data_IF_873094716745
#
_entry.id   IF_873094716745
#
_cell.length_a   1.000
_cell.length_b   1.000
_cell.length_c   1.000
_cell.angle_alpha   90.00
_cell.angle_beta   90.00
_cell.angle_gamma   90.00
#
_symmetry.space_group_name_H-M   'P 1'
#
loop_
_entity.id
_entity.type
_entity.pdbx_description
1 polymer ?
#
# COMPACT_ATOMS: atom_id res chain seq x y z
N UNK A 1 13.71 18.00 -33.08
CA UNK A 1 13.49 18.46 -31.81
C UNK A 1 14.08 19.87 -31.71
N UNK A 2 13.60 20.41 -30.73
CA UNK A 2 14.87 21.97 -30.34
C UNK A 2 15.74 21.45 -29.48
N UNK A 3 16.21 20.42 -29.25
CA UNK A 3 17.37 19.88 -28.09
C UNK A 3 16.79 18.76 -27.08
N UNK A 4 17.85 18.33 -26.56
CA UNK A 4 17.40 17.44 -25.69
C UNK A 4 17.48 17.39 -24.29
N UNK A 5 17.41 18.69 -23.72
CA UNK A 5 17.12 19.65 -22.41
C UNK A 5 16.96 21.30 -22.66
N UNK A 6 15.96 21.75 -22.17
CA UNK A 6 15.97 23.70 -21.67
C UNK A 6 15.56 23.76 -21.08
N UNK A 7 16.05 24.87 -20.79
CA UNK A 7 15.94 25.85 -19.27
C UNK A 7 15.88 27.40 -19.74
N UNK A 8 14.54 27.72 -18.76
CA UNK A 8 14.11 28.96 -19.17
C UNK A 8 14.73 29.92 -17.71
N UNK A 9 16.15 29.84 -17.40
CA UNK A 9 17.03 30.31 -16.39
C UNK A 9 16.93 32.02 -16.67
N UNK A 10 17.33 32.13 -18.06
CA UNK A 10 17.50 33.43 -18.83
C UNK A 10 15.87 34.27 -18.08
N UNK A 11 14.88 33.45 -18.28
CA UNK A 11 13.53 34.47 -17.87
C UNK A 11 13.78 34.67 -16.09
N UNK A 12 14.34 33.77 -15.69
CA UNK A 12 14.47 34.42 -14.09
C UNK A 12 15.66 35.36 -13.87
N UNK A 13 16.74 34.98 -14.22
CA UNK A 13 17.92 35.57 -14.22
C UNK A 13 17.50 37.34 -14.84
N UNK A 14 17.11 37.62 -15.56
CA UNK A 14 16.45 38.64 -16.58
C UNK A 14 16.00 39.47 -15.73
N UNK A 15 15.10 39.01 -14.78
CA UNK A 15 14.42 40.05 -13.64
C UNK A 15 15.64 40.59 -13.02
N UNK A 16 16.34 40.25 -12.32
CA UNK A 16 17.50 40.38 -11.32
C UNK A 16 18.73 41.12 -12.28
N UNK A 17 18.89 40.66 -13.40
CA UNK A 17 19.61 41.60 -14.34
C UNK A 17 19.25 42.60 -14.77
N UNK A 18 18.01 43.29 -15.01
CA UNK A 18 17.27 44.09 -15.40
C UNK A 18 17.78 44.19 -17.36
N UNK A 19 17.61 43.13 -17.77
CA UNK A 19 18.37 42.96 -19.14
C UNK A 19 16.88 41.83 -19.91
N UNK A 20 16.95 42.01 -21.08
CA UNK A 20 15.95 41.22 -21.86
C UNK A 20 16.24 40.01 -21.76
N UNK A 21 15.46 38.69 -21.58
CA UNK A 21 15.45 37.44 -21.08
C UNK A 21 16.37 36.61 -22.31
N UNK A 22 15.70 37.53 -24.42
CA UNK A 22 16.46 36.74 -25.17
C UNK A 22 18.21 37.21 -25.04
N UNK A 23 19.00 38.19 -24.57
CA UNK A 23 19.91 38.60 -24.26
C UNK A 23 20.76 37.53 -23.29
N UNK A 24 20.23 37.52 -22.07
CA UNK A 24 20.34 36.52 -20.83
C UNK A 24 20.35 35.48 -22.11
N UNK A 25 19.40 34.80 -22.66
CA UNK A 25 19.50 33.56 -22.87
C UNK A 25 20.92 33.53 -23.93
N UNK A 26 21.24 34.26 -24.91
CA UNK A 26 22.26 34.18 -25.68
C UNK A 26 23.72 34.11 -25.06
N UNK A 27 23.87 34.75 -24.10
CA UNK A 27 25.21 34.74 -22.85
C UNK A 27 24.98 33.43 -22.57
N UNK A 28 23.83 33.03 -21.98
CA UNK A 28 24.04 31.66 -21.43
C UNK A 28 24.52 30.45 -22.26
N UNK A 29 23.63 30.71 -23.36
CA UNK A 29 24.31 29.27 -24.64
C UNK A 29 25.51 29.58 -25.57
N UNK A 30 26.22 31.08 -25.56
CA UNK A 30 27.60 31.57 -25.65
C UNK A 30 28.47 30.68 -24.92
N UNK A 31 28.13 30.76 -23.15
CA UNK A 31 29.25 30.07 -22.06
C UNK A 31 29.10 28.95 -21.96
N UNK A 32 27.87 28.12 -22.67
CA UNK A 32 28.07 26.62 -22.74
C UNK A 32 28.35 25.94 -24.42
N UNK A 33 28.72 26.65 -24.79
CA UNK A 33 28.99 26.77 -26.48
C UNK A 33 30.27 25.93 -26.88
N UNK A 34 31.06 26.16 -25.50
CA UNK A 34 32.56 25.23 -25.48
C UNK A 34 32.32 24.43 -24.97
N UNK A 35 31.31 23.57 -24.37
CA UNK A 35 31.02 22.43 -23.34
C UNK A 35 31.23 21.39 -24.15
N UNK A 36 31.83 20.28 -24.19
CA UNK A 36 32.46 19.13 -24.83
C UNK A 36 31.01 18.03 -24.77
N UNK A 37 30.34 18.05 -23.90
CA UNK A 37 29.01 17.32 -23.80
C UNK A 37 28.32 17.50 -24.06
N UNK A 38 28.20 19.06 -24.95
CA UNK A 38 27.08 19.53 -25.95
C UNK A 38 27.53 19.79 -27.73
N UNK A 39 26.77 19.20 -28.49
CA UNK A 39 26.96 18.97 -29.76
C UNK A 39 26.50 20.72 -30.30
N UNK A 40 25.25 21.31 -29.64
CA UNK A 40 24.55 22.84 -29.85
C UNK A 40 24.13 23.25 -28.70
N UNK A 41 24.22 24.48 -28.48
CA UNK A 41 23.03 25.16 -27.23
C UNK A 41 22.70 26.18 -27.80
N UNK A 42 21.47 26.75 -28.09
CA UNK A 42 20.70 27.58 -28.86
C UNK A 42 20.15 28.63 -27.99
N UNK A 43 20.00 29.67 -28.07
CA UNK A 43 18.85 30.71 -27.58
C UNK A 43 17.84 30.38 -28.55
N UNK A 44 17.05 30.60 -28.00
CA UNK A 44 15.49 30.56 -28.60
C UNK A 44 14.58 31.26 -27.63
N UNK A 45 13.64 32.27 -28.35
CA UNK A 45 12.90 33.22 -27.57
C UNK A 45 12.96 33.23 -25.73
N UNK A 46 14.35 33.24 -25.31
CA UNK A 46 14.27 33.09 -23.90
C UNK A 46 14.27 31.64 -23.03
N UNK A 47 14.57 30.94 -24.12
CA UNK A 47 14.91 29.96 -23.69
C UNK A 47 16.44 29.45 -24.11
N UNK A 48 17.12 28.65 -23.20
CA UNK A 48 18.29 27.88 -23.89
C UNK A 48 18.13 26.72 -23.69
N UNK A 49 18.31 26.00 -24.94
CA UNK A 49 17.81 24.99 -25.65
C UNK A 49 19.42 24.26 -25.56
N UNK A 50 19.47 22.62 -24.96
CA UNK A 50 20.72 21.80 -25.03
C UNK A 50 20.77 20.61 -25.88
N UNK A 51 21.64 20.30 -26.74
CA UNK A 51 21.83 19.34 -27.59
C UNK A 51 23.11 18.16 -27.46
N UNK A 52 23.41 17.44 -26.62
CA UNK A 52 24.27 16.45 -26.27
C UNK A 52 25.31 16.16 -27.21
N UNK A 53 26.44 16.18 -27.55
CA UNK A 53 27.48 15.49 -28.12
C UNK A 53 26.99 14.11 -28.23
N UNK A 54 27.35 13.31 -29.61
CA UNK A 54 27.20 11.96 -29.78
C UNK A 54 28.29 11.28 -28.72
N UNK A 55 29.79 12.07 -28.69
CA UNK A 55 30.42 11.41 -27.85
C UNK A 55 30.14 10.82 -25.93
N UNK A 56 29.34 12.39 -25.56
CA UNK A 56 28.94 12.30 -24.27
C UNK A 56 27.95 10.90 -24.05
N UNK A 57 26.80 11.07 -25.23
CA UNK A 57 26.05 9.80 -25.21
C UNK A 57 26.89 8.37 -24.88
N UNK A 58 27.46 8.20 -25.88
CA UNK A 58 28.37 6.51 -26.30
C UNK A 58 29.12 6.80 -24.87
N UNK A 59 29.52 7.85 -24.27
CA UNK A 59 30.42 8.01 -22.66
C UNK A 59 29.50 7.30 -21.65
N UNK A 60 28.04 7.73 -21.79
CA UNK A 60 26.95 7.72 -20.59
C UNK A 60 26.81 6.02 -20.82
N UNK A 61 26.40 5.67 -22.08
CA UNK A 61 26.12 4.52 -22.58
C UNK A 61 27.23 3.39 -22.15
N UNK A 62 28.15 3.54 -22.13
CA UNK A 62 29.40 3.06 -21.90
C UNK A 62 29.24 3.00 -19.89
N UNK A 63 29.31 3.69 -19.10
CA UNK A 63 28.99 3.57 -17.79
C UNK A 63 27.92 2.76 -17.41
N UNK A 64 26.80 3.29 -17.96
CA UNK A 64 25.41 2.04 -17.75
C UNK A 64 25.22 0.91 -18.24
N UNK A 65 26.25 0.08 -19.56
CA UNK A 65 26.72 -0.88 -19.41
C UNK A 65 27.71 -1.43 -18.54
N UNK A 66 28.46 -0.89 -17.99
CA UNK A 66 29.37 -1.24 -17.19
C UNK A 66 29.31 -1.27 -15.78
N UNK A 67 28.27 -0.27 -15.50
CA UNK A 67 28.05 -0.23 -13.95
C UNK A 67 26.56 -1.41 -13.95
N UNK A 68 25.62 -1.08 -14.84
CA UNK A 68 24.63 -2.06 -14.95
C UNK A 68 23.46 -1.54 -13.74
N UNK A 69 23.09 -2.32 -12.87
CA UNK A 69 21.71 -1.65 -12.01
C UNK A 69 22.41 -0.03 -10.89
N UNK A 70 23.89 -0.30 -11.10
CA UNK A 70 23.97 0.32 -10.18
C UNK A 70 24.35 2.12 -10.45
N UNK A 71 24.60 2.03 -11.83
CA UNK A 71 24.85 3.36 -12.86
C UNK A 71 23.26 4.01 -12.05
N UNK A 72 22.41 3.50 -11.72
CA UNK A 72 20.90 4.31 -10.83
C UNK A 72 20.98 4.49 -9.62
N UNK A 73 21.80 3.51 -8.87
CA UNK A 73 21.90 3.67 -7.53
C UNK A 73 22.49 4.99 -7.03
N UNK A 74 22.12 5.40 -5.68
CA UNK A 74 22.65 6.58 -5.22
C UNK A 74 22.24 6.80 -3.80
N UNK A 75 22.64 6.67 -2.65
CA UNK A 75 22.35 6.96 -1.78
C UNK A 75 21.77 7.84 -1.11
N UNK A 76 20.56 8.18 -1.63
CA UNK A 76 19.44 9.51 -0.87
C UNK A 76 18.94 9.35 0.30
N UNK A 77 19.32 8.25 0.84
CA UNK A 77 18.20 8.26 1.90
C UNK A 77 19.13 7.93 3.56
N UNK A 78 21.08 7.73 3.62
CA UNK A 78 21.74 8.28 4.01
C UNK A 78 21.55 7.62 5.38
N UNK A 79 20.94 6.33 5.85
CA UNK A 79 20.61 5.91 7.25
C UNK A 79 19.20 6.19 7.47
N UNK A 80 18.62 6.89 6.53
CA UNK A 80 17.02 7.43 7.29
C UNK A 80 16.13 6.07 7.54
N UNK A 81 15.37 5.98 8.64
CA UNK A 81 14.54 4.69 8.69
C UNK A 81 13.41 5.78 8.30
N UNK A 82 12.71 4.71 7.13
CA UNK A 82 11.44 5.05 6.72
C UNK A 82 10.46 4.38 7.43
N UNK A 83 8.91 4.04 7.77
CA UNK A 83 8.05 3.43 7.82
C UNK A 83 7.04 3.61 6.47
N UNK A 84 7.03 2.47 6.09
CA UNK A 84 5.65 2.98 4.89
C UNK A 84 4.43 1.47 5.20
N UNK A 85 3.28 2.16 6.00
CA UNK A 85 1.77 1.89 5.94
C UNK A 85 1.14 1.87 4.77
N UNK A 86 0.38 0.48 4.40
CA UNK A 86 -0.23 0.35 3.13
C UNK A 86 -1.15 -1.14 3.92
N UNK A 87 -2.39 -0.85 2.81
CA UNK A 87 -3.22 -1.66 2.97
C UNK A 87 -4.26 -1.81 3.49
N UNK A 88 -3.63 -2.17 5.15
CA UNK A 88 -4.07 -2.13 6.71
C UNK A 88 -5.75 -2.48 6.32
N UNK A 89 -6.12 -3.45 5.77
CA UNK A 89 -7.21 -3.62 5.74
C UNK A 89 -7.89 -4.69 6.84
N UNK A 90 -9.12 -4.29 7.18
CA UNK A 90 -9.51 -5.08 8.36
C UNK A 90 -9.59 -6.76 8.05
N UNK A 91 -9.63 -7.58 8.85
CA UNK A 91 -9.36 -9.11 8.60
C UNK A 91 -10.33 -9.88 8.73
N UNK A 92 -12.20 -8.83 8.01
CA UNK A 92 -13.42 -9.19 8.39
C UNK A 92 -13.53 -9.61 7.04
N UNK A 93 -12.84 -9.78 5.84
CA UNK A 93 -13.46 -9.92 5.18
C UNK A 93 -12.04 -9.83 3.93
N UNK A 94 -11.85 -10.66 2.55
CA UNK A 94 -11.40 -10.65 1.62
C UNK A 94 -10.80 -8.90 1.09
N UNK A 95 -9.28 -9.16 0.51
CA UNK A 95 -8.79 -8.25 -0.31
C UNK A 95 -9.85 -7.64 -1.41
N UNK A 96 -9.81 -6.48 -1.93
CA UNK A 96 -10.52 -6.20 -2.82
C UNK A 96 -9.68 -5.08 -3.55
N UNK A 97 -10.70 -4.50 -5.26
CA UNK A 97 -9.50 -4.10 -5.55
C UNK A 97 -8.92 -2.68 -5.20
N UNK A 98 -9.37 -1.90 -4.04
CA UNK A 98 -9.05 -0.54 -3.24
C UNK A 98 -7.86 -0.90 -2.78
N UNK A 99 -7.83 -2.29 -2.24
CA UNK A 99 -6.85 -2.76 -1.21
C UNK A 99 -5.61 -2.92 -2.35
N UNK A 100 -5.83 -3.50 -3.07
CA UNK A 100 -4.64 -4.22 -3.96
C UNK A 100 -3.72 -2.78 -4.74
N UNK A 101 -4.44 -1.78 -5.39
CA UNK A 101 -4.20 -0.46 -5.58
C UNK A 101 -3.24 -0.06 -4.56
N UNK A 102 -3.72 0.42 -3.52
CA UNK A 102 -2.94 0.37 -2.34
C UNK A 102 -1.35 0.00 -2.30
N UNK A 103 -1.71 -1.29 -2.34
CA UNK A 103 -0.70 -2.61 -1.65
C UNK A 103 0.42 -2.49 -3.04
N UNK A 104 0.21 -2.57 -4.48
CA UNK A 104 1.24 -2.18 -5.43
C UNK A 104 1.32 -0.83 -4.91
N UNK A 105 1.16 0.54 -5.10
CA UNK A 105 1.73 1.74 -4.88
C UNK A 105 2.93 1.48 -3.52
N UNK A 106 2.25 1.22 -2.52
CA UNK A 106 3.28 1.00 -1.35
C UNK A 106 4.41 0.12 -1.75
N UNK A 107 3.81 -0.92 -1.77
CA UNK A 107 5.32 -2.16 -2.09
C UNK A 107 6.02 -1.07 -3.31
N UNK A 108 5.40 -0.79 -3.99
CA UNK A 108 6.44 -0.10 -5.40
C UNK A 108 7.21 1.46 -4.71
N UNK A 109 6.78 2.10 -3.71
CA UNK A 109 7.72 3.12 -3.21
C UNK A 109 8.35 2.58 -2.12
N UNK A 110 8.23 1.32 -1.38
CA UNK A 110 9.09 0.84 -0.40
C UNK A 110 10.28 0.40 -1.23
N UNK A 111 10.08 -0.76 -2.41
CA UNK A 111 11.05 -0.72 -3.55
C UNK A 111 11.74 0.54 -3.91
N UNK A 112 11.48 1.44 -4.47
CA UNK A 112 12.33 2.74 -5.56
C UNK A 112 12.93 3.22 -4.01
N UNK A 113 12.31 3.50 -2.85
CA UNK A 113 13.11 4.15 -1.73
C UNK A 113 14.47 2.86 -1.25
N UNK A 114 14.44 1.88 -0.87
CA UNK A 114 14.80 0.65 -0.45
C UNK A 114 16.44 0.85 -1.42
N UNK A 115 15.56 1.10 -3.07
CA UNK A 115 16.68 0.92 -4.10
C UNK A 115 17.66 2.20 -3.72
N UNK A 116 17.18 3.49 -3.83
CA UNK A 116 17.89 4.96 -2.91
C UNK A 116 18.58 5.12 -1.66
N UNK A 117 18.45 3.64 -1.21
CA UNK A 117 19.54 3.63 -0.30
C UNK A 117 18.80 3.87 1.32
N UNK A 118 17.27 4.25 1.35
CA UNK A 118 16.39 4.17 3.00
C UNK A 118 16.13 2.65 3.34
N UNK A 119 16.27 2.80 4.41
CA UNK A 119 16.14 1.73 5.74
C UNK A 119 14.61 2.25 5.68
N UNK A 120 13.86 0.76 4.94
CA UNK A 120 12.54 1.04 4.55
C UNK A 120 11.85 -0.72 5.51
N UNK A 121 10.89 0.26 6.02
CA UNK A 121 10.07 -0.96 6.89
C UNK A 121 8.23 -1.13 6.18
N UNK A 122 8.13 -2.17 5.76
CA UNK A 122 6.84 -2.14 5.14
C UNK A 122 6.32 -2.54 6.91
N UNK A 123 4.75 -2.13 6.65
CA UNK A 123 3.82 -2.09 7.68
C UNK A 123 2.25 -2.73 7.38
N UNK A 124 1.75 -3.42 8.00
CA UNK A 124 0.02 -3.50 8.13
C UNK A 124 -0.30 -3.30 9.23
N UNK A 125 -1.52 -2.60 9.82
CA UNK A 125 -2.29 -2.34 10.75
C UNK A 125 -3.27 -3.53 10.74
N UNK A 126 -2.96 -4.15 11.56
CA UNK A 126 -4.12 -5.19 11.60
C UNK A 126 -5.21 -4.77 12.75
N UNK A 127 -6.47 -4.35 12.36
CA UNK A 127 -7.44 -4.14 13.30
C UNK A 127 -8.30 -5.33 13.94
N UNK A 128 -7.20 -6.26 14.59
CA UNK A 128 -8.52 -7.62 15.22
C UNK A 128 -8.70 -7.08 16.69
N UNK A 129 -9.26 -5.98 16.29
CA UNK A 129 -9.84 -5.59 17.97
C UNK A 129 -11.66 -4.79 16.92
N UNK A 130 -12.39 -4.74 18.80
CA UNK A 130 -13.02 -4.23 18.85
C UNK A 130 -14.75 -4.95 17.73
N UNK A 131 -15.55 -4.33 17.71
CA UNK A 131 -16.76 -4.62 17.41
C UNK A 131 -16.45 -5.73 15.99
N UNK A 132 -16.04 -4.89 14.78
CA UNK A 132 -16.15 -5.77 13.53
C UNK A 132 -15.41 -7.06 13.92
N UNK A 133 -14.46 -7.17 14.57
CA UNK A 133 -14.06 -8.34 15.29
C UNK A 133 -15.13 -9.56 15.77
N UNK A 134 -15.52 -9.07 16.33
CA UNK A 134 -17.17 -9.86 17.34
C UNK A 134 -17.71 -9.84 16.21
N UNK A 135 -18.22 -8.76 15.19
CA UNK A 135 -19.35 -9.44 14.28
C UNK A 135 -19.02 -10.78 13.49
N UNK A 136 -17.66 -10.54 13.12
CA UNK A 136 -17.37 -11.60 12.58
C UNK A 136 -17.28 -12.93 12.77
N UNK A 137 -17.40 -13.56 14.15
CA UNK A 137 -17.57 -14.44 14.97
C UNK A 137 -19.01 -14.26 15.11
N UNK A 138 -19.79 -13.77 15.18
CA UNK A 138 -21.19 -13.86 15.17
C UNK A 138 -21.51 -14.55 13.73
N UNK A 139 -21.52 -13.66 12.71
CA UNK A 139 -21.46 -14.19 11.05
C UNK A 139 -20.87 -15.55 10.92
N UNK A 140 -19.79 -15.86 11.74
CA UNK A 140 -18.93 -17.78 11.72
C UNK A 140 -20.09 -18.71 12.14
N UNK A 141 -20.07 -18.53 13.26
CA UNK A 141 -20.94 -18.93 14.17
C UNK A 141 -22.21 -18.78 13.85
N UNK A 142 -23.38 -18.45 13.24
CA UNK A 142 -24.34 -18.33 13.17
C UNK A 142 -24.56 -19.08 12.01
N UNK A 143 -23.67 -18.75 10.68
CA UNK A 143 -23.22 -20.07 9.31
C UNK A 143 -22.78 -21.06 9.82
N UNK A 144 -22.27 -21.71 11.34
CA UNK A 144 -22.12 -23.00 11.35
C UNK A 144 -23.38 -23.33 12.34
N UNK A 145 -24.07 -22.98 12.44
CA UNK A 145 -25.02 -23.14 13.57
C UNK A 145 -26.32 -23.83 11.73
N UNK A 146 -26.34 -23.03 11.03
CA UNK A 146 -27.17 -23.30 9.98
C UNK A 146 -25.94 -24.45 9.10
N UNK A 147 -25.15 -24.81 9.26
CA UNK A 147 -24.58 -26.16 8.75
C UNK A 147 -24.35 -27.45 9.28
N UNK A 148 -24.97 -27.36 10.46
CA UNK A 148 -25.45 -28.43 11.24
C UNK A 148 -26.83 -28.40 11.69
N UNK A 149 -27.61 -27.43 11.35
CA UNK A 149 -29.47 -27.63 11.48
C UNK A 149 -29.58 -27.46 13.17
N UNK A 150 -28.82 -26.41 13.35
CA UNK A 150 -29.93 -25.73 14.85
C UNK A 150 -29.13 -24.17 14.68
N UNK A 151 -30.20 -23.77 13.53
CA UNK A 151 -30.32 -22.43 13.57
C UNK A 151 -31.05 -21.85 14.91
N UNK A 152 -31.85 -22.49 15.29
CA UNK A 152 -32.63 -21.85 16.13
C UNK A 152 -32.28 -21.57 17.94
N UNK A 153 -30.54 -22.50 17.79
CA UNK A 153 -29.57 -22.21 18.81
C UNK A 153 -29.33 -21.26 18.68
N UNK A 154 -29.12 -20.01 19.94
CA UNK A 154 -28.85 -18.68 20.48
C UNK A 154 -29.56 -17.50 19.43
N UNK A 155 -30.83 -17.40 19.35
CA UNK A 155 -31.46 -16.83 18.85
C UNK A 155 -31.40 -15.42 18.88
N UNK A 156 -30.91 -14.83 20.03
CA UNK A 156 -31.00 -13.66 20.48
C UNK A 156 -29.59 -13.09 19.49
N UNK A 157 -28.16 -14.11 18.67
CA UNK A 157 -27.37 -13.17 17.49
C UNK A 157 -28.27 -12.95 16.60
N UNK A 158 -29.56 -13.45 16.01
CA UNK A 158 -30.60 -13.67 14.65
C UNK A 158 -30.17 -12.64 14.03
N UNK A 159 -31.09 -11.49 14.65
CA UNK A 159 -31.16 -9.86 14.60
C UNK A 159 -29.85 -9.42 14.58
N UNK A 160 -28.77 -9.41 15.48
CA UNK A 160 -27.59 -8.55 15.38
C UNK A 160 -27.18 -9.52 13.59
N UNK A 161 -26.67 -10.44 13.24
CA UNK A 161 -26.39 -11.07 12.27
C UNK A 161 -27.16 -10.81 10.84
N UNK A 162 -28.31 -10.83 11.09
CA UNK A 162 -29.43 -10.40 9.47
C UNK A 162 -29.18 -8.29 9.50
N UNK A 163 -28.96 -7.73 10.47
CA UNK A 163 -28.67 -6.29 10.62
C UNK A 163 -27.11 -6.34 10.00
N UNK A 164 -26.50 -6.68 10.60
CA UNK A 164 -24.94 -5.95 10.93
C UNK A 164 -23.76 -7.15 10.18
N UNK A 165 -24.29 -8.35 10.26
CA UNK A 165 -23.58 -9.33 10.30
C UNK A 165 -22.65 -9.70 8.61
N UNK A 166 -21.40 -10.04 8.61
CA UNK A 166 -20.55 -10.23 7.37
C UNK A 166 -21.95 -11.61 6.72
N UNK A 167 -22.19 -11.82 5.51
CA UNK A 167 -22.46 -12.25 4.90
C UNK A 167 -22.25 -13.07 3.37
N UNK A 168 -20.98 -12.93 3.15
CA UNK A 168 -20.33 -13.34 1.83
C UNK A 168 -20.16 -14.49 1.99
N UNK A 169 -19.78 -15.30 1.01
CA UNK A 169 -19.50 -16.78 0.52
C UNK A 169 -18.31 -17.49 1.97
N UNK A 170 -17.66 -16.23 1.89
CA UNK A 170 -16.42 -16.77 1.86
C UNK A 170 -16.51 -16.90 3.94
N UNK A 171 -17.74 -16.05 4.54
CA UNK A 171 -18.02 -16.45 6.00
C UNK A 171 -18.63 -18.10 6.22
N UNK A 172 -18.99 -18.55 5.01
CA UNK A 172 -19.68 -19.63 5.16
C UNK A 172 -18.32 -20.81 4.96
N UNK A 173 -17.66 -20.67 3.88
CA UNK A 173 -16.14 -21.35 3.99
C UNK A 173 -15.30 -21.45 5.10
N UNK A 174 -14.98 -20.66 6.10
CA UNK A 174 -14.66 -20.22 7.49
C UNK A 174 -15.87 -21.36 8.07
N UNK A 175 -17.11 -21.39 8.31
CA UNK A 175 -17.87 -22.17 9.02
C UNK A 175 -17.65 -23.59 8.37
N UNK A 176 -17.62 -23.91 7.14
CA UNK A 176 -17.10 -25.28 6.96
C UNK A 176 -16.17 -25.85 7.46
N UNK A 177 -14.68 -24.99 7.13
CA UNK A 177 -13.46 -25.47 7.69
C UNK A 177 -13.68 -25.58 8.94
N UNK A 178 -14.46 -24.61 10.04
CA UNK A 178 -14.36 -24.86 11.29
C UNK A 178 -15.35 -25.95 11.90
N UNK A 179 -16.51 -26.60 11.50
CA UNK A 179 -17.29 -27.80 11.45
C UNK A 179 -16.32 -28.63 11.34
N UNK A 180 -15.70 -29.15 10.22
CA UNK A 180 -14.41 -30.01 9.40
C UNK A 180 -13.59 -30.43 10.61
N UNK A 181 -13.29 -29.69 11.35
CA UNK A 181 -12.43 -29.86 12.94
C UNK A 181 -13.44 -30.05 14.14
N UNK A 182 -14.29 -29.23 14.03
CA UNK A 182 -15.27 -29.52 15.43
C UNK A 182 -16.30 -30.51 15.42
N UNK A 183 -17.11 -31.11 14.41
CA UNK A 183 -18.23 -31.15 14.07
C UNK A 183 -19.36 -30.73 14.79
N UNK A 184 -20.47 -31.01 15.36
CA UNK A 184 -21.27 -30.31 15.45
C UNK A 184 -21.01 -29.72 17.65
N UNK A 185 -19.90 -29.81 17.80
CA UNK A 185 -19.44 -29.52 19.48
C UNK A 185 -19.63 -28.33 19.72
N UNK A 186 -19.61 -27.41 19.41
CA UNK A 186 -19.85 -26.13 19.58
C UNK A 186 -21.50 -25.70 19.79
N UNK A 187 -22.24 -26.74 19.66
CA UNK A 187 -23.84 -26.34 20.34
C UNK A 187 -23.71 -26.77 22.10
N UNK A 188 -22.29 -27.26 22.48
CA UNK A 188 -23.04 -27.67 23.45
C UNK A 188 -21.99 -25.81 24.08
N UNK A 189 -23.03 -24.61 24.15
CA UNK A 189 -22.77 -23.76 24.75
C UNK A 189 -21.99 -22.90 26.04
N UNK A 190 -21.42 -24.13 26.60
CA UNK A 190 -20.85 -23.85 28.29
C UNK A 190 -19.58 -24.42 27.98
N UNK A 191 -18.86 -25.07 27.36
CA UNK A 191 -17.27 -25.28 27.27
C UNK A 191 -16.83 -25.49 26.03
N UNK A 192 -15.91 -24.40 25.88
CA UNK A 192 -15.49 -24.29 24.11
C UNK A 192 -13.91 -25.15 23.81
N UNK A 193 -13.59 -25.43 25.21
CA UNK A 193 -12.00 -25.84 25.28
C UNK A 193 -11.60 -26.95 24.32
N UNK A 194 -12.73 -27.83 24.57
CA UNK A 194 -12.45 -29.47 23.72
C UNK A 194 -12.73 -29.00 21.97
N UNK A 195 -13.51 -28.13 21.93
CA UNK A 195 -13.93 -28.07 20.38
C UNK A 195 -12.88 -27.12 20.10
N UNK A 196 -11.92 -26.09 20.68
CA UNK A 196 -10.79 -25.26 20.54
C UNK A 196 -9.36 -26.41 20.50
N UNK A 197 -9.39 -27.80 21.23
CA UNK A 197 -8.25 -28.12 21.32
C UNK A 197 -8.63 -29.26 19.62
N UNK A 198 -9.51 -29.35 19.38
CA UNK A 198 -10.09 -30.18 18.28
C UNK A 198 -9.44 -29.22 17.27
N UNK A 199 -9.44 -28.25 17.15
CA UNK A 199 -9.58 -27.22 16.22
C UNK A 199 -8.20 -27.02 16.12
N UNK A 200 -7.44 -27.07 17.15
CA UNK A 200 -5.83 -27.14 17.42
C UNK A 200 -4.97 -28.15 16.80
N UNK A 201 -5.79 -29.47 16.66
CA UNK A 201 -5.64 -30.89 16.81
C UNK A 201 -5.79 -30.95 15.02
N UNK A 202 -6.32 -30.39 14.56
CA UNK A 202 -6.92 -30.53 12.83
C UNK A 202 -5.39 -29.83 12.26
N UNK A 203 -5.37 -30.35 10.95
CA UNK A 203 -4.59 -30.21 10.24
C UNK A 203 -4.96 -28.90 8.96
N UNK A 204 -5.11 -27.87 9.43
CA UNK A 204 -5.07 -26.58 8.55
C UNK A 204 -3.82 -26.11 7.48
N UNK A 205 -3.87 -25.18 6.29
CA UNK A 205 -3.05 -25.09 5.47
C UNK A 205 -2.67 -23.75 6.21
N UNK A 206 -3.12 -23.19 7.20
CA UNK A 206 -3.45 -21.96 7.68
C UNK A 206 -2.59 -22.07 9.24
N UNK A 207 -1.70 -20.90 9.75
CA UNK A 207 -0.97 -21.11 11.08
C UNK A 207 -2.89 -20.65 11.83
N UNK A 208 -2.52 -21.16 13.05
CA UNK A 208 -3.66 -20.81 14.33
C UNK A 208 -2.70 -19.91 15.56
N UNK A 209 -3.11 -18.63 14.94
CA UNK A 209 -2.14 -17.86 16.05
C UNK A 209 -3.34 -17.09 16.87
N UNK A 210 -4.38 -16.89 16.20
CA UNK A 210 -5.46 -15.98 16.90
C UNK A 210 -6.30 -17.28 17.87
N UNK A 211 -6.54 -18.47 17.38
CA UNK A 211 -7.13 -19.78 18.35
C UNK A 211 -6.11 -20.29 18.98
N UNK A 212 -4.69 -20.06 19.13
CA UNK A 212 -4.11 -20.38 20.15
C UNK A 212 -4.02 -19.61 21.26
N UNK A 213 -3.91 -17.95 21.07
CA UNK A 213 -3.71 -17.12 21.83
C UNK A 213 -5.11 -16.94 22.29
N UNK A 214 -5.99 -17.46 21.88
CA UNK A 214 -7.46 -17.41 22.28
C UNK A 214 -7.86 -17.97 24.04
N UNK A 215 -8.45 -17.10 24.43
CA UNK A 215 -9.18 -17.58 26.05
C UNK A 215 -10.63 -16.83 26.35
N UNK A 216 -11.19 -18.18 26.50
CA UNK A 216 -13.00 -17.82 26.42
C UNK A 216 -13.16 -16.73 27.66
N UNK A 217 -13.65 -16.31 27.72
CA UNK A 217 -14.09 -14.44 28.41
C UNK A 217 -15.92 -14.52 28.26
N UNK A 218 -16.51 -13.49 27.52
CA UNK A 218 -18.11 -13.31 27.35
C UNK A 218 -18.64 -14.07 26.71
N UNK A 219 -18.08 -14.10 25.65
CA UNK A 219 -19.14 -15.49 24.62
C UNK A 219 -18.15 -16.14 24.04
N UNK A 220 -17.80 -17.58 25.04
CA UNK A 220 -17.02 -18.60 23.89
C UNK A 220 -17.29 -19.10 22.98
N UNK A 221 -18.20 -19.56 22.58
CA UNK A 221 -18.50 -19.78 21.29
C UNK A 221 -18.28 -18.90 20.12
N UNK A 222 -18.61 -17.44 20.16
CA UNK A 222 -18.41 -16.38 19.47
C UNK A 222 -16.90 -16.33 19.25
N UNK A 223 -16.30 -16.35 20.18
CA UNK A 223 -14.93 -15.48 20.61
C UNK A 223 -14.21 -16.52 19.88
N UNK A 224 -14.30 -17.89 19.80
CA UNK A 224 -13.89 -19.24 18.91
C UNK A 224 -13.79 -19.03 17.98
N UNK A 225 -14.53 -18.66 17.46
CA UNK A 225 -15.56 -18.57 15.75
C UNK A 225 -14.47 -17.05 15.37
N UNK A 226 -14.50 -16.60 16.10
CA UNK A 226 -13.45 -14.80 15.80
C UNK A 226 -12.31 -14.96 15.90
N UNK A 227 -11.82 -15.92 16.65
CA UNK A 227 -10.54 -16.60 16.57
C UNK A 227 -10.03 -17.26 15.69
N UNK A 228 -10.83 -18.11 15.33
CA UNK A 228 -10.65 -18.80 13.78
C UNK A 228 -11.11 -18.59 13.05
N UNK A 229 -11.70 -17.33 12.34
CA UNK A 229 -12.29 -16.60 11.62
C UNK A 229 -11.11 -15.71 11.36
N UNK A 230 -10.45 -14.63 12.75
CA UNK A 230 -9.41 -14.10 11.90
C UNK A 230 -8.08 -15.10 11.95
N UNK A 231 -7.87 -16.06 12.00
CA UNK A 231 -6.75 -17.04 11.76
C UNK A 231 -6.90 -17.31 10.04
N UNK A 232 -7.92 -17.50 9.65
CA UNK A 232 -8.28 -18.07 8.07
C UNK A 232 -8.35 -16.60 7.53
N UNK A 233 -8.79 -15.79 7.69
CA UNK A 233 -8.81 -14.39 6.77
C UNK A 233 -7.07 -13.65 7.04
N UNK A 234 -6.60 -13.49 8.16
CA UNK A 234 -5.19 -13.33 7.89
C UNK A 234 -4.27 -13.94 6.82
N UNK A 235 -4.64 -15.52 6.94
CA UNK A 235 -3.93 -16.30 6.18
C UNK A 235 -4.10 -15.89 4.14
N UNK A 236 -5.48 -15.64 4.38
CA UNK A 236 -5.73 -15.30 3.27
C UNK A 236 -5.35 -14.39 2.30
N UNK A 237 -5.22 -12.68 3.26
CA UNK A 237 -4.92 -11.68 3.41
C UNK A 237 -3.33 -11.75 2.96
N UNK A 238 -2.25 -12.63 3.73
CA UNK A 238 -1.06 -12.44 3.30
C UNK A 238 -1.04 -13.46 2.07
N UNK A 239 -1.95 -14.56 1.34
CA UNK A 239 -1.18 -15.17 0.58
C UNK A 239 -1.87 -14.24 -0.96
N UNK A 240 -3.06 -13.72 -0.83
CA UNK A 240 -3.83 -12.91 -1.93
C UNK A 240 -1.80 -11.87 -2.24
N UNK A 241 -1.75 -11.21 -0.91
CA UNK A 241 -0.92 -9.75 -1.10
C UNK A 241 1.13 -10.76 -2.05
N UNK A 242 0.73 -12.00 -1.72
CA UNK A 242 2.24 -12.68 -1.69
C UNK A 242 2.08 -13.09 -3.74
N UNK A 243 1.10 -13.94 -3.58
CA UNK A 243 0.24 -13.88 -5.53
C UNK A 243 0.60 -12.48 -5.88
N UNK A 244 0.59 -11.35 -5.51
CA UNK A 244 1.74 -10.28 -6.12
C UNK A 244 3.02 -9.41 -5.81
N UNK A 245 3.11 -10.42 -5.54
CA UNK A 245 5.06 -10.62 -4.57
C UNK A 245 5.21 -9.01 -4.12
N UNK A 246 3.85 -8.76 -2.54
CA UNK A 246 4.08 -8.21 -2.02
C UNK A 246 4.32 -8.86 -0.58
N UNK A 247 5.31 -8.51 -0.15
CA UNK A 247 5.52 -8.90 1.38
C UNK A 247 5.69 -7.64 2.29
N UNK A 248 5.27 -8.04 4.18
CA UNK A 248 5.40 -7.39 4.86
C UNK A 248 6.29 -7.40 5.75
N UNK A 249 7.29 -6.52 6.39
CA UNK A 249 8.29 -6.86 7.78
C UNK A 249 7.91 -6.62 8.64
N UNK A 250 6.99 -6.09 8.89
CA UNK A 250 5.65 -5.57 10.48
C UNK A 250 4.28 -6.11 9.94
N UNK A 251 3.41 -6.81 10.94
CA UNK A 251 2.19 -6.75 11.10
C UNK A 251 1.89 -6.85 12.68
N UNK A 252 1.45 -5.06 12.71
CA UNK A 252 1.16 -4.47 13.90
C UNK A 252 -0.28 -4.90 14.28
N UNK A 253 -0.28 -5.02 15.66
CA UNK A 253 -1.69 -5.52 16.30
C UNK A 253 -2.36 -5.03 16.79
N UNK A 254 -3.71 -4.29 16.65
CA UNK A 254 -4.46 -2.96 17.73
C UNK A 254 -4.38 -3.92 19.11
N UNK A 255 -5.30 -5.57 18.94
CA UNK A 255 -5.43 -5.98 20.25
C UNK A 255 -3.69 -6.17 21.58
N UNK A 256 -2.79 -6.13 20.69
CA UNK A 256 -1.26 -6.09 21.25
C UNK A 256 -1.28 -4.78 21.82
N UNK A 257 -1.55 -3.36 20.97
CA UNK A 257 -1.71 -2.49 21.24
C UNK A 257 -2.49 -2.02 22.98
N UNK A 258 -3.74 -2.32 22.65
CA UNK A 258 -4.46 -2.78 23.56
C UNK A 258 -4.33 -2.88 24.60
N UNK A 259 -3.71 -4.30 24.53
CA UNK A 259 -2.84 -4.91 25.72
C UNK A 259 -1.55 -4.49 26.71
N UNK A 260 -1.09 -3.84 25.65
CA UNK A 260 0.27 -3.18 25.99
C UNK A 260 -0.16 -1.34 26.94
N UNK A 261 -1.64 -1.58 27.02
CA UNK A 261 -1.98 -0.06 27.48
C UNK A 261 -1.46 1.07 27.16
N UNK A 262 -1.22 1.06 25.56
CA UNK A 262 -0.04 1.77 25.06
C UNK A 262 -1.64 3.40 24.74
N UNK A 263 -2.61 3.01 24.55
CA UNK A 263 -4.07 3.78 24.54
C UNK A 263 -3.72 4.42 26.06
N UNK A 264 -3.89 3.64 26.76
CA UNK A 264 -4.31 4.46 28.43
C UNK A 264 -2.98 5.41 29.29
N UNK A 265 -1.90 5.04 28.72
CA UNK A 265 -0.42 5.60 28.81
C UNK A 265 -0.14 7.30 27.62
N UNK A 266 -0.53 6.93 26.54
CA UNK A 266 -0.89 8.04 25.62
C UNK A 266 -1.95 9.49 26.58
N UNK A 267 -3.02 8.73 26.69
CA UNK A 267 -3.88 9.20 27.48
C UNK A 267 -3.69 10.28 28.70
N UNK A 268 -2.96 9.50 29.43
CA UNK A 268 -1.95 9.90 30.45
C UNK A 268 -1.26 11.28 30.60
N UNK A 269 -0.30 10.84 29.34
CA UNK A 269 0.30 11.93 28.71
C UNK A 269 -0.05 13.18 28.36
N UNK A 270 -0.98 12.82 27.71
CA UNK A 270 -1.98 14.11 27.13
C UNK A 270 -2.75 15.35 28.33
N UNK A 271 -3.17 14.30 29.30
CA UNK A 271 -3.55 14.89 30.55
C UNK A 271 -2.69 15.86 31.11
N UNK A 272 -1.75 14.70 31.55
CA UNK A 272 -0.25 15.56 32.19
C UNK A 272 -0.19 17.00 31.43
N UNK A 273 -0.11 16.94 30.19
CA UNK A 273 0.38 18.00 29.32
C UNK A 273 -0.75 19.50 29.28
N UNK A 274 -2.18 19.26 30.31
CA UNK A 274 -3.06 19.97 29.91
C UNK A 274 -4.25 20.17 28.29
N UNK A 275 -3.51 19.42 27.65
CA UNK A 275 -4.47 19.03 25.98
C UNK A 275 -5.77 18.19 26.17
N UNK A 276 -6.10 18.01 27.11
CA UNK A 276 -7.84 17.32 27.04
C UNK A 276 -8.33 18.17 28.35
N UNK A 277 -10.06 17.88 28.08
CA UNK A 277 -10.45 18.67 28.86
C UNK A 277 -12.13 17.61 28.97
N UNK A 278 -12.58 17.90 29.81
CA UNK A 278 -14.56 16.47 29.92
C UNK A 278 -15.65 17.43 29.83
N UNK A 279 -16.28 17.11 28.97
CA UNK A 279 -17.07 17.60 28.83
C UNK A 279 -18.22 16.59 27.88
N UNK A 280 -19.44 17.00 28.67
CA UNK A 280 -20.82 16.08 28.45
C UNK A 280 -20.50 14.33 28.66
N UNK A 281 -19.96 13.98 30.24
CA UNK A 281 -19.53 13.20 30.48
C UNK A 281 -17.71 12.37 29.35
N UNK A 282 -17.69 12.91 28.60
CA UNK A 282 -16.48 12.38 27.58
C UNK A 282 -15.08 13.40 27.68
N UNK A 283 -14.08 12.31 27.62
CA UNK A 283 -12.70 13.38 27.17
C UNK A 283 -12.58 13.51 25.47
N UNK A 284 -11.99 14.78 25.91
CA UNK A 284 -12.19 15.70 24.48
C UNK A 284 -10.68 16.34 24.82
N UNK A 285 -10.20 15.77 22.92
CA UNK A 285 -8.94 16.28 22.39
C UNK A 285 -8.30 17.87 22.29
N UNK A 286 -8.10 18.94 22.75
CA UNK A 286 -7.96 20.23 22.27
C UNK A 286 -7.35 20.04 20.45
N UNK A 287 -7.96 19.61 19.81
CA UNK A 287 -7.22 18.89 18.22
C UNK A 287 -7.33 20.90 17.28
N UNK A 288 -8.28 21.45 18.05
CA UNK A 288 -8.90 23.04 17.17
C UNK A 288 -7.55 23.68 17.48
N UNK A 289 -6.95 24.00 18.49
CA UNK A 289 -5.88 24.55 18.88
C UNK A 289 -5.05 24.39 18.06
N UNK A 290 -4.86 23.48 17.49
CA UNK A 290 -3.30 22.51 16.58
C UNK A 290 -4.40 22.36 15.11
N UNK A 291 -4.86 23.40 14.55
CA UNK A 291 -5.02 23.21 13.58
C UNK A 291 -5.86 21.72 12.38
N UNK A 292 -6.69 21.15 13.44
CA UNK A 292 -8.10 20.54 13.07
C UNK A 292 -9.29 21.26 13.14
N UNK A 293 -10.63 21.19 12.73
CA UNK A 293 -11.50 21.69 12.61
C UNK A 293 -12.38 21.74 13.73
N UNK A 294 -12.31 20.78 14.77
CA UNK A 294 -12.95 20.90 15.98
C UNK A 294 -12.26 19.70 16.45
N UNK A 295 -12.57 19.71 18.24
CA UNK A 295 -12.23 18.85 19.17
C UNK A 295 -12.35 17.55 18.78
N UNK A 296 -11.69 16.72 19.45
CA UNK A 296 -12.21 15.19 19.40
C UNK A 296 -12.11 14.46 20.30
N UNK A 297 -13.18 13.61 20.76
CA UNK A 297 -13.41 12.83 21.68
C UNK A 297 -12.34 11.51 21.84
N UNK A 298 -11.12 11.37 22.76
CA UNK A 298 -10.62 10.29 22.91
C UNK A 298 -11.20 8.93 24.07
N UNK A 299 -11.78 9.39 24.95
CA UNK A 299 -12.76 8.72 25.85
C UNK A 299 -14.21 9.03 26.28
N UNK A 300 -15.35 7.93 25.26
CA UNK A 300 -16.36 8.22 25.18
C UNK A 300 -16.73 8.22 27.12
N UNK A 301 -18.18 8.49 26.78
CA UNK A 301 -19.28 8.43 28.19
C UNK A 301 -19.15 7.25 28.83
N UNK A 302 -19.24 6.10 28.22
CA UNK A 302 -19.11 4.85 29.09
C UNK A 302 -17.27 4.09 29.03
N UNK A 303 -16.87 5.32 29.00
CA UNK A 303 -15.40 4.78 29.50
C UNK A 303 -14.43 4.32 28.38
N UNK A 304 -14.83 3.85 27.56
CA UNK A 304 -14.29 3.35 26.04
C UNK A 304 -13.50 4.36 25.49
N UNK A 305 -12.35 3.90 24.60
CA UNK A 305 -11.61 4.49 24.29
C UNK A 305 -11.95 4.64 22.33
N UNK A 306 -11.92 5.89 21.70
CA UNK A 306 -12.20 5.99 20.77
C UNK A 306 -10.94 5.57 19.65
N UNK A 307 -11.85 5.06 18.34
CA UNK A 307 -10.36 4.79 17.26
C UNK A 307 -9.63 5.46 16.51
N UNK A 308 -9.77 6.88 17.33
CA UNK A 308 -9.50 8.16 17.04
C UNK A 308 -7.99 8.30 18.14
N UNK A 309 -8.44 7.39 19.47
CA UNK A 309 -7.29 7.45 21.05
C UNK A 309 -6.24 6.47 20.26
N UNK A 310 -7.15 5.26 19.59
CA UNK A 310 -6.35 3.84 19.23
C UNK A 310 -5.27 4.75 18.03
N UNK A 311 -5.60 5.16 17.11
CA UNK A 311 -4.72 5.67 15.96
C UNK A 311 -3.68 6.87 16.45
N UNK A 312 -3.52 7.91 17.37
CA UNK A 312 -3.05 8.35 17.65
C UNK A 312 -1.64 7.91 18.51
N UNK A 313 -2.16 6.84 19.56
CA UNK A 313 -1.42 5.59 20.11
C UNK A 313 -0.46 4.79 19.41
N UNK A 314 -0.69 4.33 18.42
CA UNK A 314 -0.05 3.79 17.02
C UNK A 314 0.56 4.66 16.03
N UNK A 315 0.39 5.50 15.47
CA UNK A 315 1.77 6.54 15.48
C UNK A 315 2.64 7.16 16.45
N UNK A 316 2.01 7.26 17.67
CA UNK A 316 3.41 7.65 18.91
C UNK A 316 4.00 6.63 19.17
N UNK A 317 3.73 5.05 18.90
CA UNK A 317 4.48 3.86 18.79
C UNK A 317 5.18 4.01 17.76
N UNK A 318 4.88 4.32 16.73
CA UNK A 318 5.60 4.18 15.22
C UNK A 318 7.22 5.43 15.79
N UNK A 319 7.14 6.42 16.30
CA UNK A 319 7.52 7.43 16.59
C UNK A 319 8.97 6.93 17.89
N UNK A 320 8.17 6.75 18.76
CA UNK A 320 9.40 5.68 19.50
C UNK A 320 9.87 4.31 19.32
N UNK A 321 9.39 3.66 18.24
CA UNK A 321 10.22 2.97 17.89
C UNK A 321 11.26 3.23 16.84
N UNK A 322 11.97 5.08 16.45
CA UNK A 322 12.82 5.65 16.56
C UNK A 322 12.51 5.47 14.45
N UNK A 323 11.54 5.89 13.95
CA UNK A 323 11.33 5.82 13.01
C UNK A 323 11.72 7.78 12.21
N UNK A 324 12.20 7.87 11.15
CA UNK A 324 12.56 9.44 11.12
C UNK A 324 11.46 10.05 10.36
N UNK A 325 10.50 8.96 9.15
CA UNK A 325 9.63 8.94 8.60
C UNK A 325 8.71 8.39 8.55
N UNK A 326 7.38 8.65 8.61
CA UNK A 326 6.58 7.90 8.31
C UNK A 326 5.29 8.11 6.80
N UNK A 327 5.48 7.38 6.21
CA UNK A 327 4.58 7.51 4.98
C UNK A 327 3.11 6.74 4.80
N UNK A 328 2.23 7.01 5.56
CA UNK A 328 0.75 6.13 5.18
C UNK A 328 -0.06 6.13 4.24
N UNK A 329 -0.09 5.07 3.42
CA UNK A 329 -1.12 5.08 2.31
C UNK A 329 -2.67 4.93 2.57
N UNK A 330 -3.60 5.93 2.86
CA UNK A 330 -4.61 5.66 3.26
C UNK A 330 -5.64 6.08 1.51
N UNK A 331 -7.02 5.05 2.22
CA UNK A 331 -7.75 5.40 1.05
C UNK A 331 -8.57 7.10 1.05
N UNK A 332 -8.97 7.35 -0.09
CA UNK A 332 -9.39 9.16 -0.17
C UNK A 332 -10.42 9.28 0.86
N UNK A 333 -11.25 8.31 1.36
CA UNK A 333 -12.41 8.53 2.46
C UNK A 333 -11.75 8.97 3.45
N UNK A 334 -10.86 9.29 3.56
CA UNK A 334 -9.81 9.39 5.06
C UNK A 334 -9.15 10.83 4.65
N UNK A 335 -9.08 11.64 3.64
CA UNK A 335 -8.49 13.11 3.59
C UNK A 335 -9.29 13.46 4.72
N UNK A 336 -10.57 14.01 5.32
CA UNK A 336 -10.85 14.91 6.29
C UNK A 336 -10.11 14.16 8.04
N UNK A 337 -9.57 13.45 8.01
CA UNK A 337 -8.80 12.52 8.87
C UNK A 337 -7.85 12.75 9.35
N UNK A 338 -6.79 13.13 8.03
CA UNK A 338 -5.31 13.75 8.43
C UNK A 338 -5.40 14.61 9.09
N UNK A 339 -6.19 16.30 9.12
CA UNK A 339 -5.87 17.14 9.86
C UNK A 339 -5.87 16.83 11.47
N UNK A 340 -6.54 16.16 11.58
CA UNK A 340 -6.47 15.63 13.56
C UNK A 340 -5.59 14.42 13.72
N UNK A 341 -5.16 13.94 12.95
CA UNK A 341 -3.88 12.86 13.46
C UNK A 341 -2.63 13.97 13.30
N UNK A 342 -2.39 14.54 12.43
CA UNK A 342 -1.25 15.54 12.32
C UNK A 342 -1.78 16.60 13.53
N UNK A 343 -2.61 16.74 14.04
CA UNK A 343 -2.51 18.19 15.13
C UNK A 343 -2.20 16.98 16.73
N UNK A 344 -2.51 16.12 16.81
CA UNK A 344 -2.34 15.28 17.76
C UNK A 344 -0.71 15.18 17.96
N UNK A 345 -0.25 14.76 16.70
CA UNK A 345 0.86 14.61 16.49
C UNK A 345 1.81 15.80 16.86
N UNK A 346 1.49 16.89 16.58
CA UNK A 346 1.80 18.36 16.67
C UNK A 346 1.86 18.93 18.46
N UNK A 347 0.85 17.96 19.46
CA UNK A 347 0.90 17.71 20.83
C UNK A 347 1.71 17.05 21.27
N UNK A 348 2.15 15.92 20.58
CA UNK A 348 3.33 15.38 21.21
C UNK A 348 4.92 15.41 20.98
N UNK A 349 4.86 16.63 20.10
CA UNK A 349 6.48 17.58 19.85
C UNK A 349 6.80 16.51 18.59
N UNK A 350 5.73 16.17 17.65
CA UNK A 350 6.30 15.49 16.50
C UNK A 350 6.66 15.69 15.36
N UNK A 351 7.40 16.36 14.84
CA UNK A 351 7.55 16.98 13.80
C UNK A 351 6.57 16.95 12.60
N UNK A 352 6.21 18.40 11.75
CA UNK A 352 5.37 18.17 10.80
C UNK A 352 5.71 17.45 9.74
N UNK A 353 6.74 17.15 9.25
CA UNK A 353 7.37 17.06 8.05
C UNK A 353 7.64 15.11 8.26
N UNK A 354 7.38 14.81 9.32
CA UNK A 354 7.60 13.25 10.23
C UNK A 354 6.25 12.57 9.56
N UNK A 355 5.07 12.90 9.30
CA UNK A 355 4.28 11.70 8.70
C UNK A 355 3.66 12.65 7.30
N UNK A 356 3.96 12.08 6.03
CA UNK A 356 3.37 12.02 4.97
C UNK A 356 2.35 11.16 5.08
N UNK A 357 0.78 11.64 4.60
CA UNK A 357 -0.46 10.74 3.40
C UNK A 357 -0.49 10.76 2.92
N UNK A 358 -0.33 9.99 1.60
CA UNK A 358 -0.84 9.94 0.33
C UNK A 358 -2.47 8.80 0.46
N UNK A 359 -3.42 9.74 -0.48
CA UNK A 359 -4.52 9.29 -0.83
C UNK A 359 -4.63 8.56 -2.08
N UNK A 360 -5.21 7.19 -1.72
CA UNK A 360 -5.32 6.03 -3.13
C UNK A 360 -7.30 6.24 -3.37
N UNK A 361 -7.28 6.47 -4.38
CA UNK A 361 -8.89 6.72 -5.05
C UNK A 361 -9.05 5.42 -5.16
N UNK A 362 -10.11 4.59 -5.30
CA UNK A 362 -10.94 3.69 -5.48
C UNK A 362 -10.69 3.15 -7.21
N UNK A 363 -10.96 2.24 -7.02
CA UNK A 363 -11.12 1.18 -8.11
C UNK A 363 -12.24 1.21 -8.78
N UNK A 364 -12.39 1.29 -10.63
CA UNK A 364 -13.83 0.49 -10.64
C UNK A 364 -13.07 -0.27 -11.74
N UNK A 365 -14.00 -1.78 -11.61
CA UNK A 365 -13.98 -2.47 -12.88
C UNK A 365 -14.95 -2.90 -13.76
N UNK A 366 -14.22 -2.98 -14.83
CA UNK A 366 -15.04 -2.60 -16.12
C UNK A 366 -14.93 -4.05 -16.28
N UNK A 367 -15.72 -4.76 -17.42
CA UNK A 367 -15.60 -5.72 -18.14
C UNK A 367 -16.62 -4.92 -19.77
N UNK A 368 -15.66 -5.36 -21.05
CA UNK A 368 -15.62 -5.12 -22.28
C UNK A 368 -16.81 -3.46 -21.80
N UNK A 369 -15.80 -2.19 -21.53
CA UNK A 369 -16.68 -1.19 -21.13
C UNK A 369 -17.76 -0.67 -20.59
N UNK A 370 -18.23 -1.63 -19.88
CA UNK A 370 -19.60 -1.75 -18.87
C UNK A 370 -19.24 -2.10 -17.53
N UNK A 371 -19.40 -1.05 -16.78
CA UNK A 371 -18.92 -1.11 -15.10
C UNK A 371 -19.53 -2.73 -14.28
N UNK A 372 -18.66 -3.38 -13.60
CA UNK A 372 -19.39 -4.78 -12.67
C UNK A 372 -19.93 -4.15 -11.47
N UNK A 373 -21.13 -3.74 -11.56
CA UNK A 373 -21.61 -3.05 -10.03
C UNK A 373 -20.96 -3.99 -8.64
N UNK A 374 -20.92 -3.55 -7.80
CA UNK A 374 -20.29 -4.37 -6.63
C UNK A 374 -21.45 -4.03 -5.36
N UNK A 375 -21.97 -4.82 -4.40
CA UNK A 375 -23.17 -4.70 -4.12
C UNK A 375 -22.42 -4.44 -2.79
N UNK A 376 -23.11 -3.72 -1.96
CA UNK A 376 -22.59 -3.56 -0.33
C UNK A 376 -23.21 -4.28 0.51
N UNK A 377 -25.09 -4.48 0.01
CA UNK A 377 -25.66 -5.68 0.38
C UNK A 377 -25.83 -6.87 0.65
N UNK A 378 -24.91 -7.59 -0.52
CA UNK A 378 -25.22 -8.99 -0.79
C UNK A 378 -23.79 -9.62 -0.50
N UNK A 379 -22.66 -8.34 0.11
CA UNK A 379 -21.40 -8.64 0.39
C UNK A 379 -20.39 -8.99 -0.61
N UNK A 380 -20.84 -9.13 -2.15
CA UNK A 380 -20.42 -8.96 -3.36
C UNK A 380 -19.17 -8.21 -3.55
N UNK A 381 -18.39 -8.19 -3.35
CA UNK A 381 -17.07 -7.46 -3.96
C UNK A 381 -16.39 -8.62 -4.67
N UNK A 382 -15.65 -7.95 -6.28
CA UNK A 382 -14.58 -8.92 -6.43
C UNK A 382 -13.52 -8.88 -5.99
N UNK A 383 -13.27 -9.88 -5.37
CA UNK A 383 -11.65 -10.08 -4.39
C UNK A 383 -10.71 -9.85 -5.43
N UNK A 384 -9.63 -9.47 -4.75
CA UNK A 384 -8.55 -8.89 -5.76
C UNK A 384 -7.70 -10.44 -6.51
N UNK A 385 -7.57 -11.67 -5.66
CA UNK A 385 -7.26 -12.84 -6.20
C UNK A 385 -8.12 -12.85 -7.19
N UNK A 386 -9.67 -13.03 -7.58
CA UNK A 386 -9.90 -13.35 -8.54
C UNK A 386 -9.26 -12.30 -10.05
N UNK A 387 -9.16 -11.20 -9.59
CA UNK A 387 -8.61 -10.36 -10.76
C UNK A 387 -7.30 -10.56 -11.16
N UNK A 388 -6.49 -11.36 -10.05
CA UNK A 388 -4.77 -11.60 -10.60
C UNK A 388 -5.07 -12.84 -10.78
N UNK A 389 -5.49 -13.67 -10.40
CA UNK A 389 -5.84 -15.40 -11.47
C UNK A 389 -6.54 -15.36 -12.89
N UNK A 390 -6.95 -14.02 -12.98
CA UNK A 390 -7.58 -13.74 -14.62
C UNK A 390 -6.84 -13.11 -15.47
N UNK A 391 -6.08 -11.93 -14.92
CA UNK A 391 -4.89 -11.44 -15.56
C UNK A 391 -3.55 -11.29 -15.23
N UNK A 392 -3.07 -12.07 -14.40
CA UNK A 392 -1.54 -11.88 -13.89
C UNK A 392 -1.57 -10.56 -13.04
N UNK A 393 -0.93 -11.28 -12.03
CA UNK A 393 -0.13 -9.85 -11.02
C UNK A 393 0.78 -9.19 -11.45
N UNK A 394 1.56 -9.02 -12.90
CA UNK A 394 2.10 -7.85 -13.44
C UNK A 394 1.21 -7.18 -14.38
N UNK A 395 0.34 -7.37 -14.70
CA UNK A 395 -0.59 -6.68 -15.40
C UNK A 395 -1.55 -6.13 -14.39
N UNK A 396 -1.63 -6.31 -13.37
CA UNK A 396 -2.85 -5.59 -12.09
C UNK A 396 -1.26 -4.67 -11.47
N UNK A 397 -0.13 -4.84 -11.26
CA UNK A 397 0.76 -3.88 -10.77
C UNK A 397 1.00 -3.10 -11.58
N UNK A 398 1.15 -3.52 -13.43
CA UNK A 398 1.44 -2.13 -13.45
C UNK A 398 0.24 -1.05 -13.90
N UNK A 399 -1.07 -1.72 -13.85
CA UNK A 399 -1.88 -0.51 -14.79
C UNK A 399 -2.33 0.05 -13.39
N UNK A 400 -2.35 -0.17 -12.40
CA UNK A 400 -2.19 0.19 -10.84
C UNK A 400 -1.49 1.72 -10.78
N UNK A 401 -0.55 1.52 -11.55
CA UNK A 401 0.44 2.27 -11.38
C UNK A 401 0.85 3.41 -12.44
N UNK A 402 -0.49 3.44 -13.45
CA UNK A 402 -0.61 4.34 -14.85
C UNK A 402 -0.88 5.38 -14.22
N UNK A 403 -1.53 5.28 -13.13
CA UNK A 403 -2.10 7.08 -12.70
C UNK A 403 -1.84 7.49 -11.29
N UNK A 404 -1.90 8.00 -11.16
CA UNK A 404 -1.28 9.17 -9.96
C UNK A 404 -2.41 8.37 -8.71
N UNK A 405 -1.96 8.05 -7.57
CA UNK A 405 -2.81 7.68 -6.91
C UNK A 405 -4.07 8.35 -6.34
N UNK A 406 -4.11 9.76 -6.09
CA UNK A 406 -4.81 10.42 -6.10
C UNK A 406 -5.97 10.64 -7.58
N UNK A 407 -5.99 9.57 -8.66
CA UNK A 407 -6.78 9.76 -9.21
C UNK A 407 -7.69 8.65 -9.34
N UNK A 408 -9.29 8.42 -9.47
CA UNK A 408 -9.77 7.29 -10.18
C UNK A 408 -9.02 7.19 -10.63
N UNK A 409 -9.17 5.60 -11.20
CA UNK A 409 -9.01 4.36 -11.88
C UNK A 409 -9.78 3.15 -12.17
N UNK A 410 -10.12 3.24 -13.65
CA UNK A 410 -11.28 2.33 -14.31
C UNK A 410 -10.04 1.01 -14.81
N UNK A 411 -10.19 0.11 -14.64
CA UNK A 411 -9.65 -0.93 -15.05
C UNK A 411 -10.58 -1.77 -16.21
N UNK A 412 -10.01 -2.26 -17.21
CA UNK A 412 -10.99 -2.84 -18.12
C UNK A 412 -10.79 -4.94 -18.70
N UNK A 413 -11.22 -5.03 -17.51
CA UNK A 413 -10.44 -6.62 -17.96
C UNK A 413 -10.01 -7.57 -19.24
N UNK A 414 -10.99 -6.68 -20.01
CA UNK A 414 -10.86 -7.44 -21.44
C UNK A 414 -9.69 -6.97 -22.50
N UNK A 415 -8.99 -5.39 -22.09
CA UNK A 415 -8.46 -4.47 -22.64
C UNK A 415 -7.23 -4.97 -21.89
N UNK A 416 -7.09 -5.48 -20.72
CA UNK A 416 -5.44 -5.79 -19.90
C UNK A 416 -5.50 -7.51 -20.59
N UNK A 417 -6.53 -8.54 -21.17
CA UNK A 417 -6.06 -9.49 -21.90
C UNK A 417 -5.48 -9.28 -23.56
N UNK A 418 -5.72 -7.94 -24.11
CA UNK A 418 -5.61 -7.90 -25.07
C UNK A 418 -4.18 -8.08 -25.53
N UNK A 419 -3.83 -8.56 -26.51
CA UNK A 419 -2.05 -9.04 -27.27
C UNK A 419 -2.09 -7.78 -27.99
N UNK A 420 -2.26 -6.64 -27.65
CA UNK A 420 -2.23 -5.56 -28.69
C UNK A 420 -1.04 -4.41 -28.20
N UNK A 421 -0.41 -3.90 -29.35
CA UNK A 421 0.35 -2.64 -28.81
C UNK A 421 -0.33 -1.25 -28.22
N UNK A 422 -1.58 -1.60 -28.04
CA UNK A 422 -2.17 -0.62 -27.24
C UNK A 422 -2.16 -0.61 -26.01
N UNK A 423 -2.11 -1.77 -25.52
CA UNK A 423 -2.01 -2.61 -23.94
C UNK A 423 -0.71 -2.13 -23.83
N UNK A 424 -0.52 -1.17 -22.76
CA UNK A 424 0.34 -0.58 -22.20
C UNK A 424 1.52 -1.96 -20.89
N UNK A 425 0.88 -3.03 -20.91
CA UNK A 425 1.35 -4.49 -20.12
C UNK A 425 1.70 -4.84 -21.31
N UNK A 426 1.25 -5.59 -22.02
CA UNK A 426 2.05 -5.71 -23.53
C UNK A 426 3.26 -5.47 -24.21
N UNK A 427 2.46 -4.17 -24.08
CA UNK A 427 4.07 -3.75 -25.05
C UNK A 427 5.15 -3.28 -24.43
N UNK A 428 5.31 -3.67 -23.28
CA UNK A 428 6.32 -3.69 -22.95
C UNK A 428 6.85 -4.91 -22.29
N UNK A 429 6.31 -6.04 -22.18
CA UNK A 429 6.25 -7.07 -22.48
C UNK A 429 6.76 -7.98 -23.33
N UNK A 430 6.41 -7.41 -24.35
CA UNK A 430 6.80 -7.62 -26.20
C UNK A 430 8.29 -6.94 -26.38
N UNK A 431 8.31 -5.72 -25.89
CA UNK A 431 9.78 -5.15 -26.21
C UNK A 431 10.61 -6.32 -24.95
N UNK A 432 10.57 -6.10 -23.82
CA UNK A 432 11.35 -7.11 -23.16
C UNK A 432 11.57 -8.53 -24.20
N UNK A 433 10.73 -9.17 -24.31
CA UNK A 433 10.60 -10.54 -25.13
C UNK A 433 11.57 -10.71 -26.37
N UNK A 434 11.50 -9.29 -27.29
CA UNK A 434 12.51 -8.81 -28.35
C UNK A 434 13.45 -8.95 -28.15
N UNK A 435 13.74 -7.85 -26.98
CA UNK A 435 15.12 -7.79 -26.33
C UNK A 435 15.68 -9.02 -25.92
N UNK A 436 15.00 -9.51 -25.51
CA UNK A 436 15.51 -11.32 -24.82
C UNK A 436 16.26 -11.68 -26.29
N UNK A 437 14.63 -11.76 -27.22
CA UNK A 437 15.26 -12.06 -28.71
C UNK A 437 16.44 -12.22 -29.57
N UNK A 438 16.76 -11.27 -29.25
CA UNK A 438 18.09 -10.38 -29.69
C UNK A 438 18.97 -10.87 -29.13
N UNK A 439 19.08 -10.96 -27.99
CA UNK A 439 20.32 -11.15 -26.64
C UNK A 439 20.44 -13.14 -27.05
N UNK A 440 19.22 -13.81 -27.25
CA UNK A 440 19.45 -15.35 -27.35
C UNK A 440 19.95 -15.66 -29.13
N UNK A 441 19.26 -15.05 -29.89
CA UNK A 441 20.35 -14.78 -30.91
C UNK A 441 21.56 -14.48 -31.32
N UNK A 442 22.13 -13.44 -30.81
CA UNK A 442 23.58 -13.22 -30.32
C UNK A 442 24.31 -14.26 -29.46
N UNK A 443 23.94 -14.87 -28.30
CA UNK A 443 24.18 -15.75 -28.03
C UNK A 443 24.80 -17.14 -28.93
N UNK A 444 23.22 -17.81 -29.21
CA UNK A 444 23.38 -18.78 -30.42
C UNK A 444 24.26 -18.37 -32.06
N UNK A 445 24.40 -17.10 -32.21
CA UNK A 445 25.23 -17.32 -33.77
C UNK A 445 26.89 -16.48 -33.39
N UNK A 446 26.81 -16.02 -32.01
CA UNK A 446 28.66 -15.49 -32.17
C UNK A 446 29.08 -15.97 -30.78
N UNK A 447 28.23 -16.96 -30.24
CA UNK A 447 29.29 -17.11 -29.10
C UNK A 447 29.05 -15.93 -28.19
N UNK A 448 28.83 -15.12 -27.90
CA UNK A 448 28.74 -13.89 -27.02
C UNK A 448 27.61 -14.14 -26.06
N UNK A 449 28.07 -14.09 -24.77
CA UNK A 449 26.58 -13.28 -24.16
C UNK A 449 26.26 -12.06 -23.18
N UNK A 450 25.22 -11.38 -24.11
CA UNK A 450 25.07 -9.81 -24.06
C UNK A 450 24.61 -9.59 -22.40
N UNK A 451 24.82 -10.57 -21.79
CA UNK A 451 24.26 -10.23 -20.21
C UNK A 451 25.33 -10.44 -19.13
N UNK A 452 26.52 -10.65 -19.85
CA UNK A 452 27.57 -11.07 -18.96
C UNK A 452 28.72 -10.43 -19.35
N UNK A 453 28.92 -10.34 -20.89
CA UNK A 453 29.87 -9.52 -21.65
C UNK A 453 30.03 -8.27 -21.53
N UNK A 454 31.02 -7.41 -21.57
CA UNK A 454 30.95 -5.95 -21.87
C UNK A 454 30.87 -5.43 -23.30
N UNK A 455 29.62 -5.03 -23.42
CA UNK A 455 29.57 -4.85 -25.01
C UNK A 455 30.07 -3.25 -25.46
N UNK A 456 30.48 -2.51 -24.37
CA UNK A 456 31.10 -1.20 -24.69
C UNK A 456 32.08 -1.16 -25.68
N UNK A 457 32.64 -1.87 -25.96
CA UNK A 457 33.13 -1.76 -27.40
C UNK A 457 31.87 -1.64 -28.91
N UNK A 458 31.21 -2.22 -28.89
CA UNK A 458 30.63 -2.08 -29.73
C UNK A 458 29.18 -0.70 -30.26
N UNK A 459 29.44 -0.19 -29.07
CA UNK A 459 28.80 1.69 -28.80
C UNK A 459 29.63 2.07 -29.76
N UNK A 460 30.95 1.68 -30.57
CA UNK A 460 31.57 2.70 -30.95
C UNK A 460 31.17 2.14 -32.50
N UNK A 461 30.66 1.81 -32.58
CA UNK A 461 29.49 1.77 -33.87
C UNK A 461 28.46 1.98 -34.08
N UNK A 462 27.64 2.59 -33.25
CA UNK A 462 26.33 3.74 -33.05
C UNK A 462 26.88 5.28 -33.86
N UNK A 463 26.72 4.63 -34.92
CA UNK A 463 27.05 6.31 -35.93
C UNK A 463 25.94 7.05 -36.16
N UNK A 464 25.08 6.91 -36.16
CA UNK A 464 23.40 7.38 -36.54
C UNK A 464 23.31 7.80 -35.23
N UNK A 465 22.04 9.42 -35.41
CA UNK A 465 21.28 9.87 -35.21
C UNK A 465 20.72 9.00 -34.24
N UNK A 466 19.99 8.16 -34.92
CA UNK A 466 18.72 7.05 -34.69
C UNK A 466 19.21 6.14 -33.49
N UNK A 467 20.26 5.39 -33.95
CA UNK A 467 20.70 4.61 -33.10
C UNK A 467 20.57 5.10 -31.64
N UNK A 468 21.46 6.30 -31.65
CA UNK A 468 21.92 7.05 -30.11
C UNK A 468 20.54 7.53 -29.28
N UNK A 469 19.15 8.02 -29.85
CA UNK A 469 18.34 8.76 -29.87
C UNK A 469 17.35 7.50 -29.26
#
# INVERSE_FOLDING_TARGET
SLGDLSTNAAFLLAKELGENPKNVAERIAEAFSREKEFESVQALKGFVNFRFSKSYLVGEFKKLLSMGKEYYRKDLGKGMRVQVEFVSANPTGPLHLGHGRGAVLGDTLARLMSFYGFDITREYYINDWGRQVYLLGVSVFRRYLELVGKEQVREDLKELFEKEGYRGEYILDIARALREAVGDDLISLRDVIPAREKVLSHKFNFPLTYTRDFVPEKDPPVELCTAFGLDMMMAEIREDLRSMGIEFDTWFSERELHKEGLVSKLVESLKEKDYVYEEGGALWLRTSEFGDEKDRVLVKKEGSYTYFASDIAYHWDKYRRGFDRVIDLWGADHHGYVPRVKASLRMLGIPEDWLEVYLVQMVRLMRGGKEVRMSKRTGTFVPLRELVEEVGADAVRFVFLTKRSDTPLELDVEKLKEKSLENPVFYVQYAHARISGVFREVRERKGIDPEKEDLSDYLKALCEDIELK
#
